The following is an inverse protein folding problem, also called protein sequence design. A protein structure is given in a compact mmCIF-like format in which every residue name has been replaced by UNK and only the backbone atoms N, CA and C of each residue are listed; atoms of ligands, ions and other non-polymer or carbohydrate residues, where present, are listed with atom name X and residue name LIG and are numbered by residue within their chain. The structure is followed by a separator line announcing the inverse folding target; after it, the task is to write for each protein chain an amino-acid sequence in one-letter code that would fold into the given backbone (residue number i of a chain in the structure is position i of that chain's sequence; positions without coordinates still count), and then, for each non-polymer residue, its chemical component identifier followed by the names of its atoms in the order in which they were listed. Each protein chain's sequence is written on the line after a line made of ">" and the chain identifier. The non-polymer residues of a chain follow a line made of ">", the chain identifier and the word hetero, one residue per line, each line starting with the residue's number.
data_IF_318186457409
#
_entry.id   IF_318186457409
#
_cell.length_a   1.000
_cell.length_b   1.000
_cell.length_c   1.000
_cell.angle_alpha   90.00
_cell.angle_beta   90.00
_cell.angle_gamma   90.00
#
_symmetry.space_group_name_H-M   'P 1'
#
loop_
_entity.id
_entity.type
_entity.pdbx_description
1 polymer ?
#
# COMPACT_ATOMS: atom_id res chain seq x y z
N UNK A 1 -7.11 8.75 -26.92
CA UNK A 1 -7.30 7.33 -26.79
C UNK A 1 -8.62 7.27 -26.01
N UNK A 2 -9.29 6.16 -26.65
CA UNK A 2 -10.12 5.83 -25.76
C UNK A 2 -10.23 5.37 -25.27
N UNK A 3 -11.58 5.65 -23.85
CA UNK A 3 -11.16 5.45 -22.42
C UNK A 3 -11.80 3.41 -22.64
N UNK A 4 -10.92 2.81 -21.99
CA UNK A 4 -11.26 1.10 -22.15
C UNK A 4 -12.89 1.16 -21.96
N UNK A 5 -13.67 0.24 -22.38
CA UNK A 5 -14.65 -0.17 -22.10
C UNK A 5 -14.93 -0.80 -20.30
N UNK A 6 -14.88 -0.49 -19.61
CA UNK A 6 -15.48 -1.07 -18.22
C UNK A 6 -16.41 -1.98 -18.28
N UNK A 7 -15.86 -3.25 -17.97
CA UNK A 7 -17.55 -4.38 -17.93
C UNK A 7 -17.98 -3.93 -16.24
N UNK A 8 -19.07 -4.10 -16.41
CA UNK A 8 -19.64 -3.29 -14.82
C UNK A 8 -18.90 -4.56 -14.32
N UNK A 9 -18.10 -3.83 -12.57
CA UNK A 9 -17.93 -4.73 -11.67
C UNK A 9 -18.96 -5.41 -10.98
N UNK A 10 -18.68 -6.69 -10.96
CA UNK A 10 -19.50 -7.56 -10.69
C UNK A 10 -19.13 -7.62 -8.54
N UNK A 11 -20.44 -7.50 -7.93
CA UNK A 11 -20.58 -6.87 -6.70
C UNK A 11 -21.64 -7.69 -5.94
N UNK A 12 -22.02 -8.85 -6.56
CA UNK A 12 -22.86 -10.14 -6.37
C UNK A 12 -22.22 -10.65 -5.46
N UNK A 13 -23.08 -11.79 -4.29
CA UNK A 13 -22.39 -12.91 -3.43
C UNK A 13 -22.43 -14.06 -4.50
N UNK A 14 -21.60 -15.21 -4.37
CA UNK A 14 -21.73 -16.39 -4.72
C UNK A 14 -21.82 -17.32 -4.05
N UNK A 15 -22.10 -18.53 -4.87
CA UNK A 15 -21.53 -19.98 -3.82
C UNK A 15 -20.60 -20.41 -4.12
N UNK A 16 -19.91 -21.04 -3.42
CA UNK A 16 -18.59 -22.34 -3.36
C UNK A 16 -18.78 -22.58 -5.34
N UNK A 17 -17.78 -22.11 -5.48
CA UNK A 17 -17.23 -22.26 -7.29
C UNK A 17 -17.69 -21.25 -8.17
N UNK A 18 -17.76 -20.36 -7.33
CA UNK A 18 -18.87 -19.14 -8.87
C UNK A 18 -20.27 -19.66 -8.77
N UNK A 19 -20.89 -20.43 -8.18
CA UNK A 19 -22.33 -20.68 -8.56
C UNK A 19 -23.08 -19.65 -8.01
N UNK A 20 -24.35 -19.56 -9.01
CA UNK A 20 -25.27 -18.10 -8.82
C UNK A 20 -26.23 -18.94 -7.27
N UNK A 21 -26.59 -17.98 -6.52
CA UNK A 21 -27.42 -17.68 -5.54
C UNK A 21 -29.44 -18.72 -6.31
N UNK A 22 -30.02 -19.06 -5.25
CA UNK A 22 -29.27 -19.72 -4.26
C UNK A 22 -28.66 -20.62 -3.98
N UNK A 23 -28.16 -20.83 -2.54
CA UNK A 23 -26.87 -22.01 -2.78
C UNK A 23 -28.09 -23.38 -2.21
N UNK A 24 -27.19 -24.80 -2.87
CA UNK A 24 -28.32 -25.84 -1.98
C UNK A 24 -27.65 -25.75 -0.70
N UNK A 25 -28.77 -26.20 -0.17
CA UNK A 25 -28.84 -26.60 1.40
C UNK A 25 -27.54 -27.27 1.77
N UNK A 26 -27.00 -27.87 1.05
CA UNK A 26 -25.78 -28.92 1.85
C UNK A 26 -24.71 -28.40 1.53
N UNK A 27 -24.10 -26.86 1.25
CA UNK A 27 -22.72 -26.04 0.60
C UNK A 27 -23.08 -25.04 2.09
N UNK A 28 -24.05 -24.67 2.60
CA UNK A 28 -24.18 -23.32 3.60
C UNK A 28 -23.74 -23.43 4.61
N UNK A 29 -22.76 -24.90 5.17
CA UNK A 29 -22.59 -25.16 6.30
C UNK A 29 -21.58 -26.01 6.80
N UNK A 30 -20.49 -26.12 5.96
CA UNK A 30 -19.82 -27.30 6.05
C UNK A 30 -18.31 -26.59 5.39
N UNK A 31 -18.45 -25.55 4.67
CA UNK A 31 -17.24 -25.10 3.81
C UNK A 31 -16.49 -24.03 4.71
N UNK A 32 -14.82 -24.44 4.97
CA UNK A 32 -13.81 -23.16 5.57
C UNK A 32 -13.65 -21.96 4.04
N UNK A 33 -14.22 -22.04 3.51
CA UNK A 33 -13.98 -21.04 2.35
C UNK A 33 -15.47 -20.34 2.07
N UNK A 34 -16.61 -20.82 3.26
CA UNK A 34 -17.98 -20.09 2.86
C UNK A 34 -17.21 -17.99 2.80
N UNK A 35 -16.89 -17.79 3.44
CA UNK A 35 -16.70 -16.62 3.53
C UNK A 35 -15.99 -15.75 2.07
N UNK A 36 -15.40 -16.85 1.36
CA UNK A 36 -14.33 -16.57 0.09
C UNK A 36 -15.49 -15.94 -1.03
N UNK A 37 -16.40 -16.50 -0.96
CA UNK A 37 -17.90 -16.30 -1.95
C UNK A 37 -18.14 -15.06 -1.79
N UNK A 38 -18.35 -14.40 -1.04
CA UNK A 38 -19.30 -13.32 -0.56
C UNK A 38 -18.53 -12.00 -0.67
N UNK A 39 -19.30 -11.20 -1.24
CA UNK A 39 -18.32 -10.01 -2.32
C UNK A 39 -18.37 -9.08 -0.80
N UNK A 40 -17.30 -7.85 -0.94
CA UNK A 40 -17.48 -7.04 0.62
C UNK A 40 -17.02 -6.05 0.33
N UNK A 41 -17.87 -4.82 0.73
CA UNK A 41 -17.75 -3.40 0.12
C UNK A 41 -16.43 -3.36 0.78
N UNK A 42 -16.15 -1.72 -0.09
CA UNK A 42 -14.64 -0.78 0.78
C UNK A 42 -15.08 -0.55 2.13
N UNK A 43 -16.41 0.35 1.73
CA UNK A 43 -16.75 0.88 3.50
C UNK A 43 -16.35 -0.43 4.47
N UNK A 44 -17.22 -1.15 4.46
CA UNK A 44 -17.23 -2.27 5.60
C UNK A 44 -15.68 -3.03 5.68
N UNK A 45 -14.86 -3.19 5.02
CA UNK A 45 -13.71 -3.95 5.18
C UNK A 45 -12.56 -2.22 5.30
N UNK A 46 -13.05 -1.41 5.50
CA UNK A 46 -11.83 -0.61 5.60
C UNK A 46 -10.50 -1.22 4.52
N UNK A 47 -11.50 -1.03 3.20
CA UNK A 47 -10.43 -1.28 1.89
C UNK A 47 -9.59 0.12 1.30
N UNK A 48 -8.51 -0.07 1.01
CA UNK A 48 -7.32 0.76 0.16
C UNK A 48 -7.67 0.81 -0.93
N UNK A 49 -7.41 1.51 -2.17
CA UNK A 49 -6.80 1.05 -3.26
C UNK A 49 -5.66 0.26 -3.14
N UNK A 50 -5.55 -0.90 -3.91
CA UNK A 50 -4.55 -1.15 -4.19
C UNK A 50 -3.61 -0.97 -6.21
N UNK A 51 -2.70 -0.43 -5.83
CA UNK A 51 -1.50 0.10 -7.00
C UNK A 51 -0.86 -1.21 -7.52
N UNK A 52 -1.02 -1.60 -8.64
CA UNK A 52 0.12 -2.62 -9.08
C UNK A 52 0.51 -2.19 -10.82
N UNK A 53 1.06 -3.34 -11.49
CA UNK A 53 2.01 -3.04 -12.50
C UNK A 53 1.09 -2.13 -14.05
N UNK A 54 -0.17 -2.86 -14.47
CA UNK A 54 -1.16 -2.51 -15.12
C UNK A 54 -2.21 -1.63 -14.90
N UNK A 55 -2.72 -1.94 -13.64
CA UNK A 55 -4.51 -1.05 -12.96
C UNK A 55 -4.19 -1.02 -11.60
N UNK A 56 -4.68 0.02 -11.06
CA UNK A 56 -5.14 -0.21 -9.69
C UNK A 56 -7.02 -0.53 -9.61
N UNK A 57 -6.57 -1.49 -7.97
CA UNK A 57 -7.63 -2.32 -7.92
C UNK A 57 -8.29 -1.70 -6.61
N UNK A 58 -9.83 -1.43 -6.68
CA UNK A 58 -10.12 -0.93 -5.36
C UNK A 58 -10.42 -1.56 -4.29
N UNK A 59 -10.09 -1.39 -3.08
CA UNK A 59 -9.95 -2.14 -1.96
C UNK A 59 -11.35 -3.21 -1.36
N UNK A 60 -12.30 -3.25 -2.31
CA UNK A 60 -13.79 -4.00 -1.94
C UNK A 60 -13.11 -5.05 -3.17
N UNK A 61 -13.97 -6.40 -2.57
CA UNK A 61 -13.67 -7.52 -3.63
C UNK A 61 -14.11 -8.72 -2.69
N UNK A 62 -14.07 -9.94 -3.18
CA UNK A 62 -13.91 -11.44 -2.20
C UNK A 62 -12.51 -11.59 -1.89
N UNK A 63 -12.32 -12.31 -0.70
CA UNK A 63 -11.27 -12.34 -0.05
C UNK A 63 -11.51 -13.89 0.84
N UNK A 64 -10.14 -14.27 1.41
CA UNK A 64 -10.02 -15.37 2.09
C UNK A 64 -9.12 -15.23 3.42
N UNK A 65 -9.52 -14.98 4.67
CA UNK A 65 -8.67 -14.96 5.23
C UNK A 65 -7.93 -16.49 6.00
N UNK A 66 -6.88 -16.44 5.68
CA UNK A 66 -5.75 -17.23 6.30
C UNK A 66 -5.61 -17.83 7.94
N UNK A 67 -5.40 -18.80 8.18
CA UNK A 67 -5.50 -18.67 9.76
C UNK A 67 -3.97 -18.40 10.03
N UNK A 68 -3.49 -18.33 11.20
CA UNK A 68 -1.66 -18.53 11.76
C UNK A 68 -1.74 -19.94 11.83
N UNK A 69 -2.28 -21.04 11.96
CA UNK A 69 -2.27 -22.60 11.91
C UNK A 69 -1.85 -22.95 9.80
N UNK A 70 -0.65 -23.63 10.16
CA UNK A 70 -0.60 -23.58 8.32
C UNK A 70 -1.32 -25.08 8.02
N UNK A 71 -1.57 -25.75 9.06
CA UNK A 71 -2.48 -27.07 8.36
C UNK A 71 -3.76 -26.02 7.96
N UNK A 72 -4.42 -25.48 9.01
CA UNK A 72 -5.82 -24.98 8.94
C UNK A 72 -5.93 -24.33 7.24
N UNK A 73 -4.46 -23.09 7.54
CA UNK A 73 -4.55 -22.69 5.14
C UNK A 73 -4.45 -23.11 4.61
N UNK A 74 -3.27 -24.55 4.92
CA UNK A 74 -3.30 -25.51 3.84
C UNK A 74 -4.72 -26.03 3.35
N UNK A 75 -5.38 -26.44 4.45
CA UNK A 75 -6.93 -27.00 3.99
C UNK A 75 -7.34 -25.63 2.86
N UNK A 76 -7.61 -24.24 3.78
CA UNK A 76 -7.99 -23.38 3.05
C UNK A 76 -8.07 -23.71 1.61
N UNK A 77 -6.78 -23.38 1.50
CA UNK A 77 -5.62 -23.04 0.03
C UNK A 77 -6.68 -24.53 -1.19
N UNK A 78 -5.89 -25.28 -0.82
CA UNK A 78 -6.69 -26.62 -0.83
C UNK A 78 -8.05 -26.51 -1.37
N UNK A 79 -8.95 -26.20 -0.59
CA UNK A 79 -10.26 -26.23 -0.95
C UNK A 79 -10.99 -24.69 -2.18
N UNK A 80 -9.83 -23.65 -2.01
CA UNK A 80 -9.86 -22.68 -3.14
C UNK A 80 -9.36 -23.26 -4.37
N UNK A 81 -8.49 -23.80 -4.58
CA UNK A 81 -8.04 -24.70 -4.95
C UNK A 81 -9.12 -25.86 -6.15
N UNK A 82 -9.13 -26.42 -5.41
CA UNK A 82 -10.30 -27.49 -5.70
C UNK A 82 -11.36 -26.82 -6.40
N UNK A 83 -12.07 -25.80 -6.25
CA UNK A 83 -12.89 -24.71 -6.63
C UNK A 83 -12.98 -23.74 -7.71
N UNK A 84 -11.60 -23.52 -8.35
CA UNK A 84 -11.28 -23.07 -9.08
C UNK A 84 -11.64 -21.25 -8.42
N UNK A 85 -11.01 -21.24 -7.18
CA UNK A 85 -11.71 -19.38 -6.75
C UNK A 85 -11.19 -18.80 -7.51
N UNK A 86 -9.48 -18.40 -7.90
CA UNK A 86 -9.15 -17.68 -8.98
C UNK A 86 -9.17 -18.47 -10.09
N UNK A 87 -10.50 -17.53 -11.52
CA UNK A 87 -10.50 -18.09 -12.75
C UNK A 87 -9.95 -16.97 -13.75
N UNK A 88 -10.07 -17.58 -14.97
CA UNK A 88 -10.07 -16.53 -16.19
C UNK A 88 -10.81 -14.99 -16.29
N UNK A 89 -11.82 -15.12 -15.44
CA UNK A 89 -12.67 -13.45 -15.02
C UNK A 89 -11.61 -12.50 -14.10
N UNK A 90 -11.10 -13.13 -12.75
CA UNK A 90 -10.01 -13.24 -11.86
C UNK A 90 -8.97 -11.80 -12.82
N UNK A 91 -8.97 -10.89 -12.35
CA UNK A 91 -8.45 -9.86 -12.90
C UNK A 91 -6.83 -9.54 -11.94
N UNK A 92 -7.00 -9.57 -10.65
CA UNK A 92 -5.81 -9.93 -10.25
C UNK A 92 -6.01 -10.68 -9.13
N UNK A 93 -4.79 -11.44 -7.73
CA UNK A 93 -4.99 -11.82 -6.70
C UNK A 93 -4.46 -11.02 -6.35
N UNK A 94 -4.45 -10.96 -4.80
CA UNK A 94 -3.33 -9.86 -3.58
C UNK A 94 -3.16 -10.86 -2.55
N UNK A 95 -2.36 -10.97 -2.44
CA UNK A 95 -1.89 -11.51 -1.24
C UNK A 95 -0.89 -10.47 -0.35
N UNK A 96 -1.62 -10.46 0.93
CA UNK A 96 -1.17 -9.77 2.06
C UNK A 96 -0.99 -10.11 3.52
N UNK A 97 0.39 -10.04 4.03
CA UNK A 97 0.25 -10.52 5.24
C UNK A 97 1.72 -9.69 5.92
N UNK A 98 1.28 -9.32 7.36
CA UNK A 98 2.43 -9.21 8.43
C UNK A 98 3.08 -9.85 8.78
N UNK A 99 4.37 -10.08 9.21
CA UNK A 99 5.06 -10.36 9.75
C UNK A 99 5.51 -9.64 10.85
N UNK A 100 6.04 -9.89 12.25
CA UNK A 100 6.80 -9.29 13.29
C UNK A 100 8.06 -10.12 13.77
N UNK A 101 8.60 -9.01 13.94
CA UNK A 101 9.98 -9.55 14.76
C UNK A 101 10.06 -8.76 16.30
N UNK A 102 9.63 -9.08 17.54
CA UNK A 102 9.84 -8.76 18.29
C UNK A 102 10.73 -8.30 19.09
N UNK A 103 12.15 -9.47 18.84
CA UNK A 103 13.61 -9.10 19.26
C UNK A 103 14.00 -8.09 18.66
N UNK A 104 13.80 -7.66 17.38
CA UNK A 104 14.38 -6.47 16.72
C UNK A 104 13.27 -4.93 16.33
N UNK A 105 12.35 -5.58 17.05
CA UNK A 105 11.19 -4.57 16.84
C UNK A 105 11.04 -4.14 15.26
N UNK A 106 10.39 -4.41 14.26
CA UNK A 106 10.22 -4.87 13.20
C UNK A 106 9.23 -5.31 12.64
N UNK A 107 8.63 -4.73 11.79
CA UNK A 107 6.95 -5.25 11.79
C UNK A 107 7.44 -5.08 9.72
N UNK A 108 7.17 -6.16 9.32
CA UNK A 108 6.72 -6.31 7.97
C UNK A 108 5.84 -6.07 7.00
N UNK A 109 5.54 -5.35 6.19
CA UNK A 109 4.32 -5.41 5.17
C UNK A 109 4.61 -6.19 4.00
N UNK A 110 4.29 -7.15 3.86
CA UNK A 110 4.62 -7.81 2.56
C UNK A 110 3.12 -8.03 1.65
N UNK A 111 3.11 -7.95 -0.05
CA UNK A 111 2.21 -7.65 -0.57
C UNK A 111 2.33 -8.09 -1.97
N UNK A 112 2.31 -9.44 -2.15
CA UNK A 112 2.31 -9.73 -3.84
C UNK A 112 0.99 -9.47 -4.84
N UNK A 113 0.95 -9.39 -5.56
CA UNK A 113 0.50 -9.05 -6.50
C UNK A 113 0.49 -9.31 -7.88
N UNK A 114 -0.62 -10.72 -8.25
CA UNK A 114 -0.83 -11.29 -9.52
C UNK A 114 -1.56 -11.07 -10.29
N UNK A 115 -1.58 -9.84 -11.55
CA UNK A 115 -2.33 -9.41 -12.89
C UNK A 115 -2.81 -10.55 -13.48
N UNK A 116 -3.76 -10.73 -14.70
CA UNK A 116 -4.39 -11.39 -14.98
C UNK A 116 -5.06 -10.65 -16.31
N UNK A 117 -4.01 -9.50 -17.02
CA UNK A 117 -4.56 -9.10 -18.08
C UNK A 117 -5.42 -9.85 -19.40
N UNK A 118 -6.33 -9.21 -19.71
CA UNK A 118 -6.89 -9.88 -21.63
C UNK A 118 -5.90 -10.48 -22.24
N UNK A 119 -4.59 -9.52 -22.53
CA UNK A 119 -3.73 -9.39 -23.81
C UNK A 119 -2.25 -10.18 -23.54
N UNK A 120 -2.38 -9.75 -22.40
CA UNK A 120 -0.96 -10.53 -21.76
C UNK A 120 -1.23 -11.84 -20.83
N UNK A 121 -0.18 -12.62 -20.69
CA UNK A 121 -0.09 -13.59 -19.56
C UNK A 121 -0.05 -12.77 -17.99
N UNK A 122 0.55 -14.20 -17.34
CA UNK A 122 0.69 -13.50 -15.40
C UNK A 122 1.88 -12.25 -15.10
N UNK A 123 1.37 -11.06 -14.41
CA UNK A 123 2.21 -10.04 -14.50
C UNK A 123 2.31 -9.69 -12.79
N UNK A 124 3.54 -10.74 -11.82
CA UNK A 124 3.73 -10.68 -10.57
C UNK A 124 4.59 -9.54 -10.28
N UNK A 125 3.72 -9.10 -9.39
CA UNK A 125 4.63 -7.32 -8.63
C UNK A 125 4.62 -7.78 -7.15
N UNK A 126 5.62 -7.49 -6.47
CA UNK A 126 6.07 -7.60 -5.08
C UNK A 126 6.38 -6.38 -4.24
N UNK A 127 5.46 -5.60 -3.23
CA UNK A 127 5.87 -4.95 -2.01
C UNK A 127 6.30 -5.45 -1.18
N UNK A 128 7.61 -4.67 -0.96
CA UNK A 128 7.90 -5.04 1.31
C UNK A 128 7.95 -4.12 1.39
N UNK A 129 7.51 -3.36 2.78
CA UNK A 129 7.76 -2.70 3.43
C UNK A 129 8.13 -3.23 4.93
N UNK A 130 9.24 -2.83 5.19
CA UNK A 130 9.64 -2.69 6.57
C UNK A 130 9.50 -1.58 7.74
N UNK A 131 9.08 -1.72 8.95
CA UNK A 131 9.32 -0.67 9.51
C UNK A 131 9.56 -0.49 10.91
N UNK A 132 9.53 0.20 11.41
CA UNK A 132 9.63 -0.29 13.31
C UNK A 132 8.41 0.81 13.64
N UNK A 133 7.76 -0.02 14.54
CA UNK A 133 6.20 0.23 15.49
C UNK A 133 6.67 1.22 16.38
N UNK A 134 7.37 0.85 17.35
CA UNK A 134 7.93 1.42 18.39
C UNK A 134 8.90 2.38 18.15
N UNK A 135 9.47 3.36 17.63
CA UNK A 135 10.15 4.25 17.52
C UNK A 135 11.26 4.33 18.18
N UNK A 136 10.54 5.35 19.35
CA UNK A 136 10.94 5.50 20.47
C UNK A 136 11.20 4.51 21.92
N UNK A 137 11.61 3.67 21.22
CA UNK A 137 11.89 2.30 23.01
C UNK A 137 13.34 2.56 23.38
N UNK A 138 13.90 1.99 24.27
CA UNK A 138 15.11 2.08 25.09
C UNK A 138 15.35 3.64 24.87
N UNK A 139 16.88 3.64 25.41
CA UNK A 139 17.82 4.31 25.56
C UNK A 139 17.87 4.95 24.04
N UNK A 140 18.13 4.08 23.35
CA UNK A 140 18.20 4.55 21.26
C UNK A 140 17.11 6.06 21.45
N UNK A 141 15.87 5.32 21.18
CA UNK A 141 14.70 6.19 21.16
C UNK A 141 14.56 7.12 21.97
N UNK A 142 15.08 7.42 23.47
CA UNK A 142 15.22 8.95 23.74
C UNK A 142 16.09 9.80 23.37
N UNK A 143 17.34 9.49 22.78
CA UNK A 143 17.99 10.19 21.34
C UNK A 143 17.51 10.71 20.34
N UNK A 144 17.03 9.55 19.72
CA UNK A 144 16.06 9.98 18.56
C UNK A 144 14.57 11.18 18.86
N UNK A 145 14.51 10.98 19.76
CA UNK A 145 13.40 12.10 20.23
C UNK A 145 13.99 13.31 20.78
N UNK A 146 15.10 13.03 21.46
CA UNK A 146 15.73 14.69 21.27
C UNK A 146 16.18 15.61 20.48
N UNK A 147 16.97 14.14 19.24
CA UNK A 147 16.88 15.30 18.06
C UNK A 147 16.05 15.67 17.09
N UNK A 148 14.88 14.30 17.14
CA UNK A 148 13.51 15.22 16.16
C UNK A 148 12.99 16.53 16.95
N UNK A 149 12.84 16.60 18.12
CA UNK A 149 12.34 18.15 18.63
C UNK A 149 13.60 18.75 18.24
N UNK A 150 14.48 19.04 18.50
CA UNK A 150 15.65 19.94 17.72
C UNK A 150 15.42 20.34 16.34
N UNK A 151 15.25 19.42 15.63
CA UNK A 151 14.79 19.47 14.40
C UNK A 151 13.39 19.86 13.64
N UNK A 152 12.71 19.71 14.68
CA UNK A 152 11.28 20.43 14.19
C UNK A 152 11.70 22.38 15.09
N UNK A 153 12.17 21.91 15.82
CA UNK A 153 12.36 23.71 16.43
C UNK A 153 13.41 24.42 15.08
N UNK A 154 14.55 23.65 14.58
CA UNK A 154 14.89 24.48 13.04
C UNK A 154 14.77 24.79 12.02
N UNK A 155 13.46 24.10 11.60
CA UNK A 155 11.99 23.87 10.70
C UNK A 155 11.41 24.61 10.82
N UNK A 156 10.79 25.01 12.00
CA UNK A 156 9.73 25.66 12.41
C UNK A 156 10.22 27.48 12.29
N UNK A 157 11.92 27.23 13.00
CA UNK A 157 12.88 28.91 12.75
C UNK A 157 12.66 28.94 11.14
N UNK A 158 13.19 28.15 10.19
CA UNK A 158 13.65 27.99 9.13
C UNK A 158 11.90 28.78 8.18
N UNK A 159 11.58 28.23 8.70
CA UNK A 159 9.82 28.35 7.64
C UNK A 159 9.63 29.61 8.01
N UNK A 160 9.91 30.20 9.30
CA UNK A 160 9.30 31.93 9.78
C UNK A 160 10.31 32.37 9.22
N UNK A 161 11.25 32.52 9.20
CA UNK A 161 12.33 33.25 8.52
C UNK A 161 12.04 33.09 6.85
N UNK A 162 11.89 32.69 6.07
CA UNK A 162 11.49 32.54 4.93
C UNK A 162 10.23 33.38 4.89
N UNK A 163 8.81 33.03 5.61
CA UNK A 163 7.86 33.12 5.67
C UNK A 163 8.10 34.77 5.90
N UNK A 164 8.54 35.39 6.63
CA UNK A 164 8.66 36.69 6.94
C UNK A 164 9.44 37.49 5.66
N UNK A 165 10.67 36.76 5.10
CA UNK A 165 11.42 37.04 4.22
C UNK A 165 10.55 37.64 2.96
N UNK A 166 9.38 36.24 2.81
CA UNK A 166 7.80 36.88 1.31
C UNK A 166 7.44 37.76 1.57
N UNK A 167 6.66 37.55 3.53
CA UNK A 167 5.96 38.55 3.31
C UNK A 167 6.57 40.39 3.41
N UNK A 168 7.78 40.38 3.23
CA UNK A 168 8.60 41.95 3.51
C UNK A 168 8.33 42.39 2.12
N UNK A 169 7.83 43.44 1.63
CA UNK A 169 7.58 44.02 0.31
C UNK A 169 9.11 43.85 -0.27
N UNK A 170 9.69 43.98 -1.71
CA UNK A 170 10.64 44.30 -2.25
C UNK A 170 10.38 45.44 -2.68
N UNK A 171 11.95 46.15 -1.84
CA UNK A 171 12.42 47.14 -2.85
C UNK A 171 13.71 46.58 -3.28
N UNK A 172 14.48 45.44 -3.13
CA UNK A 172 15.40 45.51 -4.12
C UNK A 172 14.92 43.50 -4.22
N UNK A 173 14.67 43.33 -5.22
CA UNK A 173 14.75 41.89 -5.46
C UNK A 173 15.36 41.45 -7.23
N UNK A 174 17.23 42.22 -6.95
CA UNK A 174 17.85 41.74 -8.02
C UNK A 174 18.23 40.43 -7.41
N UNK A 175 17.56 39.22 -7.83
CA UNK A 175 18.27 37.90 -7.19
C UNK A 175 19.52 37.62 -8.30
N UNK A 176 20.41 38.34 -7.83
CA UNK A 176 21.77 37.30 -8.89
C UNK A 176 21.79 36.47 -8.09
N UNK A 177 21.55 35.57 -9.62
CA UNK A 177 22.09 34.47 -9.89
C UNK A 177 23.59 34.26 -9.93
N UNK A 178 24.53 34.66 -8.85
CA UNK A 178 25.88 34.13 -8.89
C UNK A 178 26.35 33.06 -8.73
N UNK A 179 25.87 31.97 -9.58
CA UNK A 179 26.40 30.82 -9.83
C UNK A 179 27.83 30.80 -9.38
N UNK A 180 28.56 30.73 -8.19
CA UNK A 180 29.70 30.58 -8.31
C UNK A 180 29.87 28.91 -8.54
N UNK A 181 30.63 28.38 -9.79
CA UNK A 181 31.02 27.39 -9.66
C UNK A 181 32.41 26.85 -9.30
N UNK A 182 32.19 26.81 -7.66
CA UNK A 182 33.29 25.70 -7.44
C UNK A 182 32.80 24.30 -7.20
N UNK A 183 33.08 23.37 -7.55
CA UNK A 183 32.84 21.83 -7.79
C UNK A 183 32.99 21.38 -6.30
N UNK A 184 32.04 20.93 -5.77
CA UNK A 184 32.56 20.27 -4.10
C UNK A 184 31.08 19.22 -3.92
N UNK A 185 31.15 18.37 -4.26
CA UNK A 185 30.26 17.11 -4.22
C UNK A 185 28.83 17.11 -5.03
N UNK A 186 28.38 16.58 -5.73
CA UNK A 186 27.00 16.22 -6.22
C UNK A 186 26.21 16.16 -5.38
N UNK A 187 26.50 15.71 -3.71
CA UNK A 187 25.45 14.82 -3.17
C UNK A 187 24.73 16.30 -2.36
N UNK A 188 25.00 17.40 -2.18
CA UNK A 188 24.41 18.37 -1.25
C UNK A 188 23.05 19.12 -2.31
N UNK A 189 23.19 19.08 -3.86
CA UNK A 189 22.69 19.50 -4.63
C UNK A 189 21.21 18.76 -5.05
N UNK A 190 20.79 17.33 -4.47
CA UNK A 190 19.77 16.84 -4.73
C UNK A 190 19.11 16.75 -3.32
N UNK A 191 19.61 17.32 -2.36
CA UNK A 191 18.92 17.56 -0.80
C UNK A 191 17.97 19.32 -0.79
N UNK A 192 18.33 19.86 -1.86
CA UNK A 192 17.59 21.13 -2.11
C UNK A 192 16.22 21.12 -3.04
N UNK A 193 17.18 20.27 -3.81
CA UNK A 193 15.76 20.03 -4.82
C UNK A 193 14.21 19.03 -4.60
N UNK A 194 15.21 18.39 -3.51
CA UNK A 194 13.95 17.53 -2.76
C UNK A 194 13.14 18.42 -2.23
N UNK A 195 13.50 18.71 -1.17
CA UNK A 195 12.88 19.97 -0.29
C UNK A 195 12.05 20.77 -0.98
N UNK A 196 11.82 20.95 -2.19
CA UNK A 196 11.33 22.12 -2.65
C UNK A 196 9.92 21.26 -3.58
N UNK A 197 10.65 19.91 -3.92
CA UNK A 197 9.53 19.10 -4.63
C UNK A 197 8.45 18.65 -3.38
N UNK A 198 8.77 18.53 -2.38
CA UNK A 198 7.86 18.05 -1.32
C UNK A 198 6.51 19.18 -1.22
N UNK A 199 6.78 20.14 -1.35
CA UNK A 199 6.00 21.73 -0.92
C UNK A 199 5.49 22.49 -2.09
N UNK A 200 4.58 21.66 -3.08
CA UNK A 200 4.07 22.19 -4.14
C UNK A 200 3.21 21.07 -4.12
#
# INVERSE_FOLDING_TARGET
>A
MPKPIYREKETTDYCKGWAHFPCPVAEKSISLTSSAWLYNFLDEVWGFSTYALYNTYGGGGYFMKLDVNSDVSQKIFVELNENSWFDNQTRAVILKFFLNNANANLFVYAKFVDEFPEIAGFLPYSTISVFRLYLHYGQEGNFIMFFELVFLLITLFATINIAYQIHRPQDLFQVSLEYSGHFGTQNELYTCRLLCLCLN
#
